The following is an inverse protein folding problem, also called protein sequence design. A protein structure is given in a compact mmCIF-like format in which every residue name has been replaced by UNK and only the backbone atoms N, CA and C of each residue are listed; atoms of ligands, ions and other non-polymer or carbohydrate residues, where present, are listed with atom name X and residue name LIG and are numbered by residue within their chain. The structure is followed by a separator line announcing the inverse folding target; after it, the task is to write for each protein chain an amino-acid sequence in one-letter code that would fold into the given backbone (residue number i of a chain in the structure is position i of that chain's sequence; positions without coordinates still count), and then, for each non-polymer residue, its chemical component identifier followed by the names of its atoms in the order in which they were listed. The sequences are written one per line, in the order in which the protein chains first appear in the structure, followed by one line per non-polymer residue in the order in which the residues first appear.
data_IF_828299755796
#
_entry.id   IF_828299755796
#
_cell.length_a   1.000
_cell.length_b   1.000
_cell.length_c   1.000
_cell.angle_alpha   90.00
_cell.angle_beta   90.00
_cell.angle_gamma   90.00
#
_symmetry.space_group_name_H-M   'P 1'
#
loop_
_entity.id
_entity.type
_entity.pdbx_description
1 polymer ?
#
# COMPACT_ATOMS: atom_id res chain seq x y z
N UNK A 1 40.73 -15.77 9.24
CA UNK A 1 40.32 -15.20 10.75
C UNK A 1 39.82 -13.61 9.91
N UNK A 2 39.11 -12.93 10.23
CA UNK A 2 38.06 -11.39 10.04
C UNK A 2 36.96 -11.56 9.90
N UNK A 3 36.06 -11.52 10.96
CA UNK A 3 34.85 -11.98 10.90
C UNK A 3 34.39 -10.89 12.55
N UNK A 4 34.92 -9.56 12.51
CA UNK A 4 34.83 -8.45 13.47
C UNK A 4 34.54 -7.06 13.04
N UNK A 5 34.23 -6.68 11.73
CA UNK A 5 34.18 -5.12 11.10
C UNK A 5 32.84 -5.05 11.55
N UNK A 6 31.77 -5.31 10.99
CA UNK A 6 30.51 -5.38 11.31
C UNK A 6 29.24 -5.33 12.54
N UNK A 7 29.86 -6.03 13.72
CA UNK A 7 29.42 -6.14 15.16
C UNK A 7 29.01 -4.36 15.70
N UNK A 8 30.79 -4.06 15.67
CA UNK A 8 31.42 -2.83 15.58
C UNK A 8 30.27 -1.38 15.00
N UNK A 9 29.97 -1.32 13.73
CA UNK A 9 29.58 -0.74 13.10
C UNK A 9 27.63 -0.43 13.79
N UNK A 10 27.01 -1.81 13.74
CA UNK A 10 25.97 -1.93 14.23
C UNK A 10 25.52 -1.29 15.84
N UNK A 11 26.28 -1.65 16.86
CA UNK A 11 26.32 -0.88 18.15
C UNK A 11 26.74 0.21 18.35
N UNK A 12 27.26 0.92 17.49
CA UNK A 12 27.99 2.14 17.21
C UNK A 12 26.37 2.56 16.64
N UNK A 13 26.12 2.60 15.67
CA UNK A 13 24.57 3.11 15.12
C UNK A 13 23.14 3.09 15.89
N UNK A 14 23.16 1.92 16.71
CA UNK A 14 22.41 1.88 18.18
C UNK A 14 22.57 3.18 19.29
N UNK A 15 24.10 3.34 19.26
CA UNK A 15 24.24 4.18 20.56
C UNK A 15 24.33 5.58 19.85
N UNK A 16 24.11 6.08 18.49
CA UNK A 16 24.44 7.35 17.66
C UNK A 16 22.95 7.44 17.76
N UNK A 17 21.93 6.82 17.51
CA UNK A 17 20.02 6.97 17.30
C UNK A 17 19.63 7.65 18.42
N UNK A 18 20.26 6.61 19.74
CA UNK A 18 20.03 6.71 21.58
C UNK A 18 20.39 8.05 21.30
N UNK A 19 21.68 8.43 21.31
CA UNK A 19 22.03 9.79 21.67
C UNK A 19 21.17 10.76 21.50
N UNK A 20 20.99 10.85 20.29
CA UNK A 20 20.51 11.81 19.27
C UNK A 20 18.35 12.05 19.77
N UNK A 21 18.22 10.72 20.02
CA UNK A 21 16.60 10.97 19.85
C UNK A 21 16.04 10.31 21.47
N UNK A 22 17.38 9.68 22.17
CA UNK A 22 16.44 8.74 23.65
C UNK A 22 15.88 7.22 23.20
N UNK A 23 15.58 7.57 21.93
CA UNK A 23 14.55 5.95 21.92
C UNK A 23 15.79 4.77 21.44
N UNK A 24 15.59 3.64 22.63
CA UNK A 24 15.72 2.42 22.57
C UNK A 24 15.47 1.54 20.95
N UNK A 25 16.02 1.40 20.04
CA UNK A 25 15.68 1.01 18.88
C UNK A 25 16.71 -0.47 18.94
N UNK A 26 16.27 -1.37 18.40
CA UNK A 26 16.50 -2.97 17.74
C UNK A 26 17.97 -2.39 17.03
N UNK A 27 19.20 -3.82 17.53
CA UNK A 27 20.38 -3.24 16.33
C UNK A 27 20.07 -3.88 14.94
N UNK A 28 19.05 -4.58 14.36
CA UNK A 28 18.85 -4.96 13.34
C UNK A 28 18.44 -3.41 12.29
N UNK A 29 16.85 -2.83 13.20
CA UNK A 29 16.54 -2.02 12.48
C UNK A 29 17.38 -0.65 12.89
N UNK A 30 18.29 -0.62 13.66
CA UNK A 30 19.10 0.73 13.92
C UNK A 30 20.47 0.75 12.79
N UNK A 31 20.48 -0.40 12.44
CA UNK A 31 21.44 -0.60 10.98
C UNK A 31 21.02 -0.25 9.54
N UNK A 32 19.54 -0.57 9.45
CA UNK A 32 19.05 -0.41 8.78
C UNK A 32 18.36 1.61 8.56
N UNK A 33 17.94 1.97 9.68
CA UNK A 33 17.31 3.07 9.89
C UNK A 33 18.49 3.82 9.29
N UNK A 34 20.34 3.88 10.00
CA UNK A 34 21.29 5.10 9.95
C UNK A 34 21.59 5.28 8.74
N UNK A 35 21.64 4.49 7.42
CA UNK A 35 22.07 4.96 6.18
C UNK A 35 21.05 6.47 5.76
N UNK A 36 19.84 6.03 5.91
CA UNK A 36 18.46 6.66 6.28
C UNK A 36 18.87 8.22 6.32
N UNK A 37 18.87 7.60 8.06
CA UNK A 37 19.51 9.10 8.10
C UNK A 37 19.74 10.37 8.05
N UNK A 38 21.09 9.32 7.34
CA UNK A 38 22.58 10.09 6.82
C UNK A 38 22.15 11.30 5.56
N UNK A 39 21.17 10.12 4.88
CA UNK A 39 20.46 10.61 3.38
C UNK A 39 19.79 11.59 3.90
N UNK A 40 18.82 11.36 4.63
CA UNK A 40 18.07 12.66 5.11
C UNK A 40 18.38 13.65 5.75
N UNK A 41 19.59 13.78 6.09
CA UNK A 41 20.15 14.89 6.63
C UNK A 41 20.91 15.59 5.71
N UNK A 42 21.15 14.89 4.72
CA UNK A 42 22.28 15.48 3.35
C UNK A 42 20.83 15.64 2.61
N UNK A 43 20.26 15.38 2.34
CA UNK A 43 18.83 16.11 1.48
C UNK A 43 18.08 17.66 2.27
N UNK A 44 18.35 17.49 3.42
CA UNK A 44 17.68 18.81 4.33
C UNK A 44 18.69 19.83 3.75
N UNK A 45 19.72 19.35 4.56
CA UNK A 45 20.94 20.62 4.61
C UNK A 45 21.52 20.67 2.62
N UNK A 46 21.82 19.72 2.21
CA UNK A 46 22.51 20.11 0.77
C UNK A 46 21.42 20.62 -0.18
N UNK A 47 20.26 19.75 -0.21
CA UNK A 47 19.31 19.60 -1.22
C UNK A 47 17.90 20.83 -0.96
N UNK A 48 17.84 20.72 0.27
CA UNK A 48 16.68 21.54 1.00
C UNK A 48 17.44 22.66 1.51
N UNK A 49 18.59 23.02 1.51
CA UNK A 49 19.38 24.23 2.36
C UNK A 49 19.06 24.52 3.36
N UNK A 50 18.20 23.20 4.16
CA UNK A 50 17.97 23.88 5.69
C UNK A 50 19.04 23.60 6.61
N UNK A 51 19.31 24.76 7.57
CA UNK A 51 20.15 24.77 8.22
C UNK A 51 19.59 23.43 9.30
N UNK A 52 20.45 22.39 9.50
CA UNK A 52 19.57 21.12 10.42
C UNK A 52 20.68 20.21 10.95
N UNK A 53 20.91 20.25 12.52
CA UNK A 53 21.84 19.13 12.98
C UNK A 53 21.27 17.96 12.44
N UNK A 54 22.36 16.73 13.18
CA UNK A 54 22.33 15.26 12.94
C UNK A 54 21.35 14.82 14.31
N UNK A 55 21.13 15.79 14.84
CA UNK A 55 19.80 15.47 16.37
C UNK A 55 18.63 15.79 15.26
N UNK A 56 18.40 16.95 14.78
CA UNK A 56 17.14 17.18 14.50
C UNK A 56 16.81 16.43 13.33
N UNK A 57 17.55 15.59 12.11
CA UNK A 57 17.05 15.23 11.02
C UNK A 57 17.30 13.71 11.41
N UNK A 58 17.67 13.40 12.52
CA UNK A 58 17.53 11.69 13.11
C UNK A 58 16.28 11.74 13.81
N UNK A 59 15.79 12.89 14.65
CA UNK A 59 14.04 12.69 14.78
C UNK A 59 13.53 12.53 13.86
N UNK A 60 13.60 13.74 12.88
CA UNK A 60 12.25 14.34 12.12
C UNK A 60 12.35 12.84 11.64
N UNK A 61 13.56 12.23 10.39
CA UNK A 61 13.06 10.74 9.72
C UNK A 61 12.03 9.52 10.63
N UNK A 62 12.73 9.09 12.20
CA UNK A 62 12.11 8.26 12.57
C UNK A 62 10.83 8.73 13.55
N UNK A 63 10.27 10.04 13.57
CA UNK A 63 9.31 10.50 14.06
C UNK A 63 8.40 10.66 13.03
N UNK A 64 9.01 11.57 12.00
CA UNK A 64 7.99 12.30 10.70
C UNK A 64 7.48 11.23 9.43
N UNK A 65 9.08 10.46 9.13
CA UNK A 65 9.12 10.16 7.58
C UNK A 65 8.91 8.44 7.67
N UNK A 66 9.34 7.95 8.88
CA UNK A 66 9.56 6.30 8.73
C UNK A 66 8.05 5.54 9.50
N UNK A 67 7.01 6.31 9.63
CA UNK A 67 5.85 6.00 9.94
C UNK A 67 5.08 6.49 8.76
N UNK A 68 5.29 7.33 8.03
CA UNK A 68 4.81 7.67 6.80
C UNK A 68 4.80 6.92 5.52
N UNK A 69 6.36 6.38 5.47
CA UNK A 69 6.49 5.23 4.53
C UNK A 69 6.34 3.54 4.90
N UNK A 70 6.19 3.54 6.43
CA UNK A 70 5.19 2.31 6.62
C UNK A 70 3.96 2.23 5.87
N UNK A 71 4.33 1.39 5.30
CA UNK A 71 2.92 0.85 4.27
C UNK A 71 2.06 0.36 5.65
N UNK A 72 0.62 0.90 6.08
CA UNK A 72 0.52 0.33 6.75
C UNK A 72 0.03 -1.64 6.59
N UNK A 73 0.02 -2.32 7.53
CA UNK A 73 -0.52 -3.62 7.53
C UNK A 73 -1.35 -3.82 6.56
N UNK A 74 -1.50 -4.94 6.08
CA UNK A 74 -3.05 -5.25 5.32
C UNK A 74 -4.26 -5.12 6.60
N UNK A 75 -3.77 -5.31 7.78
CA UNK A 75 -5.10 -5.39 8.78
C UNK A 75 -5.31 -3.69 9.29
N UNK A 76 -4.39 -2.90 9.10
CA UNK A 76 -4.13 -1.67 9.10
C UNK A 76 -5.38 -0.84 8.39
N UNK A 77 -4.81 -1.90 7.20
CA UNK A 77 -5.19 -0.40 6.16
C UNK A 77 -6.95 -0.92 6.19
N UNK A 78 -7.43 -2.17 6.11
CA UNK A 78 -8.62 -2.45 6.48
C UNK A 78 -9.67 -1.74 7.42
N UNK A 79 -8.61 -1.48 8.48
CA UNK A 79 -9.13 -1.14 10.02
C UNK A 79 -9.84 0.48 9.32
N UNK A 80 -8.26 1.21 9.14
CA UNK A 80 -9.05 2.71 8.41
C UNK A 80 -10.02 2.68 6.91
N UNK A 81 -9.96 2.24 6.52
CA UNK A 81 -11.06 1.61 5.25
C UNK A 81 -12.33 1.71 5.89
N UNK A 82 -12.62 0.66 7.08
CA UNK A 82 -13.67 0.35 7.76
C UNK A 82 -14.31 1.56 8.69
N UNK A 83 -13.21 2.40 9.22
CA UNK A 83 -13.64 3.30 9.73
C UNK A 83 -13.67 4.49 8.84
N UNK A 84 -13.68 5.03 7.45
CA UNK A 84 -13.99 5.38 6.68
C UNK A 84 -15.43 5.22 6.01
N UNK A 85 -15.96 4.08 6.35
CA UNK A 85 -17.29 3.12 5.94
C UNK A 85 -17.17 2.73 5.02
N UNK A 86 -15.87 1.98 4.49
CA UNK A 86 -15.73 1.06 3.05
C UNK A 86 -16.38 -0.38 4.14
N UNK A 87 -17.45 -1.27 2.79
CA UNK A 87 -17.53 -2.07 2.81
C UNK A 87 -17.04 -3.23 2.04
N UNK A 88 -16.88 -4.07 2.76
CA UNK A 88 -16.22 -5.47 1.80
C UNK A 88 -17.55 -5.96 1.17
N UNK A 89 -17.47 -6.37 -0.19
CA UNK A 89 -18.87 -6.92 -1.14
C UNK A 89 -18.11 -8.82 -0.85
N UNK A 90 -19.29 -9.35 -0.65
CA UNK A 90 -19.02 -11.20 -0.53
C UNK A 90 -18.84 -11.48 -1.66
N UNK A 91 -18.02 -12.71 -2.37
CA UNK A 91 -17.91 -13.00 -3.70
C UNK A 91 -19.37 -13.30 -4.25
N UNK A 92 -19.89 -14.13 -2.97
CA UNK A 92 -21.24 -14.95 -3.05
C UNK A 92 -22.14 -14.32 -4.05
N UNK A 93 -22.31 -12.50 -3.44
CA UNK A 93 -23.42 -11.56 -3.93
C UNK A 93 -23.13 -12.27 -5.29
N UNK A 94 -22.14 -12.48 -6.27
CA UNK A 94 -22.06 -12.15 -7.68
C UNK A 94 -22.61 -13.65 -8.13
N UNK A 95 -22.79 -14.57 -7.39
CA UNK A 95 -23.07 -16.05 -7.92
C UNK A 95 -24.83 -16.21 -7.73
N UNK A 96 -25.45 -15.26 -6.62
CA UNK A 96 -26.61 -15.24 -7.01
C UNK A 96 -27.47 -14.56 -8.10
N UNK A 97 -26.43 -13.56 -8.75
CA UNK A 97 -27.10 -12.94 -10.09
C UNK A 97 -27.19 -14.47 -10.96
N UNK A 98 -28.01 -14.64 -12.31
CA UNK A 98 -28.78 -15.11 -12.86
C UNK A 98 -27.50 -15.16 -14.18
N UNK A 99 -27.13 -16.51 -14.29
CA UNK A 99 -25.84 -16.67 -15.84
C UNK A 99 -26.68 -16.19 -16.93
N UNK A 100 -28.45 -16.34 -17.44
CA UNK A 100 -28.66 -15.82 -18.31
C UNK A 100 -28.99 -14.86 -18.82
N UNK A 101 -29.00 -13.78 -17.83
CA UNK A 101 -28.83 -12.26 -17.85
C UNK A 101 -27.86 -11.61 -18.87
N UNK A 102 -28.01 -10.97 -19.80
CA UNK A 102 -27.11 -10.29 -20.61
C UNK A 102 -26.19 -9.24 -19.79
N UNK A 103 -26.37 -8.81 -18.45
CA UNK A 103 -25.28 -7.77 -18.07
C UNK A 103 -24.28 -8.19 -17.58
N UNK A 104 -24.84 -9.32 -16.78
CA UNK A 104 -23.20 -10.47 -16.14
C UNK A 104 -22.63 -11.08 -17.36
N UNK A 105 -22.97 -11.53 -18.86
CA UNK A 105 -22.31 -12.03 -19.18
C UNK A 105 -21.34 -10.85 -20.23
N UNK A 106 -21.33 -9.84 -20.28
CA UNK A 106 -21.46 -8.81 -20.78
C UNK A 106 -19.96 -8.07 -20.05
N UNK A 107 -20.39 -7.91 -18.39
CA UNK A 107 -19.53 -7.71 -17.12
C UNK A 107 -18.46 -8.73 -16.85
N UNK A 108 -18.92 -9.72 -17.10
CA UNK A 108 -18.38 -11.08 -17.33
C UNK A 108 -16.61 -11.09 -18.26
N UNK A 109 -17.20 -10.94 -19.37
CA UNK A 109 -16.43 -10.85 -20.99
C UNK A 109 -15.17 -9.80 -21.04
N UNK A 110 -16.16 -8.50 -20.37
CA UNK A 110 -15.17 -7.27 -20.63
C UNK A 110 -14.73 -6.31 -19.73
N UNK A 111 -14.55 -6.96 -18.46
CA UNK A 111 -14.18 -6.50 -16.98
C UNK A 111 -13.57 -7.41 -16.18
N UNK A 112 -14.64 -8.32 -15.90
CA UNK A 112 -13.45 -9.22 -14.80
C UNK A 112 -12.64 -10.14 -15.38
N UNK A 113 -13.23 -10.97 -17.22
CA UNK A 113 -11.80 -11.65 -17.28
C UNK A 113 -10.65 -11.29 -17.84
N UNK A 114 -10.78 -9.85 -18.42
CA UNK A 114 -9.31 -9.47 -18.86
C UNK A 114 -8.45 -8.66 -17.34
N UNK A 115 -9.66 -8.64 -16.38
CA UNK A 115 -8.48 -8.40 -15.25
C UNK A 115 -8.02 -9.37 -14.26
N UNK A 116 -9.03 -10.45 -14.51
CA UNK A 116 -8.17 -11.93 -13.51
C UNK A 116 -7.71 -12.59 -13.91
N UNK A 117 -7.72 -12.45 -15.60
CA UNK A 117 -6.69 -13.30 -16.81
C UNK A 117 -5.90 -11.95 -17.69
N UNK A 118 -5.17 -11.75 -17.11
CA UNK A 118 -4.12 -10.58 -17.66
C UNK A 118 -3.43 -11.11 -18.66
N UNK A 119 -2.59 -12.54 -18.98
CA UNK A 119 -1.78 -12.81 -19.51
C UNK A 119 -2.43 -12.99 -20.88
N UNK A 120 -3.81 -13.83 -20.81
CA UNK A 120 -4.76 -13.82 -21.87
C UNK A 120 -5.14 -12.86 -22.55
N UNK A 121 -5.43 -11.96 -22.09
CA UNK A 121 -6.19 -10.43 -22.57
C UNK A 121 -4.89 -10.12 -23.01
N UNK A 122 -3.59 -9.48 -22.93
CA UNK A 122 -2.51 -9.28 -23.25
C UNK A 122 -2.50 -9.78 -24.72
N UNK A 123 -2.51 -11.45 -24.74
CA UNK A 123 -2.30 -12.33 -25.76
C UNK A 123 -3.12 -11.88 -26.71
N UNK A 124 -4.52 -11.31 -27.02
CA UNK A 124 -5.38 -11.28 -27.26
C UNK A 124 -5.70 -9.75 -27.58
N UNK A 125 -4.95 -8.67 -26.79
CA UNK A 125 -5.02 -7.65 -27.56
C UNK A 125 -6.33 -6.78 -26.79
N UNK A 126 -6.93 -7.22 -26.03
CA UNK A 126 -8.08 -7.08 -25.59
C UNK A 126 -7.78 -5.63 -25.03
N UNK A 127 -8.94 -4.58 -24.79
CA UNK A 127 -8.85 -3.20 -24.99
C UNK A 127 -9.86 -3.17 -23.95
N UNK A 128 -9.54 -2.26 -22.51
CA UNK A 128 -10.57 -2.60 -20.93
C UNK A 128 -11.31 -1.30 -21.58
N UNK A 129 -12.49 -1.38 -21.60
CA UNK A 129 -13.50 -0.88 -21.20
C UNK A 129 -13.27 0.62 -20.48
N UNK A 130 -13.33 1.94 -20.77
CA UNK A 130 -13.20 2.84 -19.59
C UNK A 130 -13.93 2.93 -18.28
N UNK A 131 -15.47 2.96 -18.79
CA UNK A 131 -16.59 3.30 -18.50
C UNK A 131 -17.65 2.28 -18.74
N UNK A 132 -18.33 2.44 -18.24
CA UNK A 132 -19.80 1.28 -17.97
C UNK A 132 -20.64 1.75 -17.06
N UNK A 133 -21.65 2.08 -17.61
CA UNK A 133 -23.10 2.56 -17.09
C UNK A 133 -24.25 1.82 -16.80
N UNK A 134 -24.46 1.83 -15.75
CA UNK A 134 -26.03 0.84 -15.05
C UNK A 134 -27.54 1.66 -14.76
N UNK A 135 -28.26 1.70 -16.15
CA UNK A 135 -29.25 2.02 -16.33
C UNK A 135 -30.74 1.50 -16.06
N UNK A 136 -31.95 2.16 -15.88
CA UNK A 136 -32.85 1.07 -15.79
C UNK A 136 -33.92 2.05 -14.61
N UNK A 137 -35.16 1.33 -14.62
CA UNK A 137 -36.28 1.45 -13.38
C UNK A 137 -35.43 1.11 -12.20
N UNK A 138 -35.75 1.93 -11.05
CA UNK A 138 -35.54 1.62 -9.68
C UNK A 138 -35.87 0.19 -9.13
N UNK A 139 -35.13 -0.20 -8.29
CA UNK A 139 -35.45 -1.43 -8.03
C UNK A 139 -34.98 -2.56 -8.94
N UNK A 140 -34.37 -2.68 -10.09
CA UNK A 140 -33.99 -3.23 -11.25
C UNK A 140 -32.79 -4.08 -10.71
N UNK A 141 -32.04 -3.77 -9.43
CA UNK A 141 -30.83 -4.37 -8.70
C UNK A 141 -29.22 -4.10 -9.41
N UNK A 142 -29.37 -2.81 -9.97
CA UNK A 142 -28.01 -2.32 -10.32
C UNK A 142 -27.42 -2.15 -9.35
N UNK A 143 -27.74 -1.12 -8.16
CA UNK A 143 -26.16 -1.26 -7.09
C UNK A 143 -25.66 -2.50 -6.35
N UNK A 144 -27.25 -3.70 -6.38
CA UNK A 144 -26.96 -5.18 -6.16
C UNK A 144 -25.60 -6.01 -7.26
N UNK A 145 -25.77 -5.44 -8.30
CA UNK A 145 -25.51 -6.30 -9.68
C UNK A 145 -23.90 -5.23 -8.99
N UNK A 146 -23.70 -4.30 -9.13
CA UNK A 146 -22.18 -3.73 -8.55
C UNK A 146 -21.29 -4.11 -7.72
N UNK A 147 -22.60 -4.47 -6.66
CA UNK A 147 -21.80 -5.26 -5.20
C UNK A 147 -21.61 -6.05 -5.41
N UNK A 148 -21.54 -6.78 -6.49
CA UNK A 148 -21.80 -8.91 -6.86
C UNK A 148 -20.03 -8.43 -7.58
N UNK A 149 -19.99 -7.21 -8.77
CA UNK A 149 -18.92 -7.27 -9.18
C UNK A 149 -17.78 -6.94 -8.18
N UNK A 150 -17.86 -5.94 -7.01
CA UNK A 150 -17.01 -5.55 -6.16
C UNK A 150 -16.55 -7.00 -5.45
N UNK A 151 -17.57 -7.78 -5.46
CA UNK A 151 -16.75 -9.19 -4.61
C UNK A 151 -16.14 -10.30 -5.39
N UNK A 152 -16.34 -9.73 -6.77
CA UNK A 152 -15.83 -11.07 -7.47
C UNK A 152 -14.06 -10.17 -7.88
N UNK A 153 -13.59 -8.94 -8.41
CA UNK A 153 -12.41 -7.96 -8.50
C UNK A 153 -11.93 -7.57 -6.93
#
# INVERSE_FOLDING_TARGET
MEMNTDLSSAENSVRRIFDFTGQKIETDTATQLWPKILQHKWLLSEKLGRDVGMDVACLDLITNIEPLLKIPDEEEKIKVLKEMGAHVSERSIWDTISETQPPKQIVNKRIILPLTAEEVARKHKVVLPKTIIFFGPPGTGKTYFVKGIAGVL
#
